data_IF_367467286597
#
_entry.id   IF_367467286597
#
_cell.length_a   1.000
_cell.length_b   1.000
_cell.length_c   1.000
_cell.angle_alpha   90.00
_cell.angle_beta   90.00
_cell.angle_gamma   90.00
#
_symmetry.space_group_name_H-M   'P 1'
#
loop_
_entity.id
_entity.type
_entity.pdbx_description
1 polymer ?
#
# COMPACT_ATOMS: atom_id res chain seq x y z
N UNK A 1 -11.20 -13.47 54.06
CA UNK A 1 -10.34 -13.51 53.48
C UNK A 1 -9.61 -12.10 52.33
N UNK A 2 -8.19 -11.79 53.22
CA UNK A 2 -7.78 -10.63 53.54
C UNK A 2 -7.01 -10.00 51.91
N UNK A 3 -7.09 -8.41 52.27
CA UNK A 3 -7.00 -7.66 51.28
C UNK A 3 -5.55 -7.75 50.86
N UNK A 4 -4.43 -8.76 51.16
CA UNK A 4 -3.65 -9.22 50.73
C UNK A 4 -3.58 -10.08 49.45
N UNK A 5 -4.67 -10.45 49.28
CA UNK A 5 -4.71 -11.72 47.85
C UNK A 5 -4.86 -10.75 46.81
N UNK A 6 -5.51 -9.08 47.01
CA UNK A 6 -5.77 -8.41 45.91
C UNK A 6 -4.75 -7.79 44.96
N UNK A 7 -3.45 -7.31 46.76
CA UNK A 7 -2.20 -7.17 45.93
C UNK A 7 -1.19 -8.18 45.15
N UNK A 8 -1.44 -9.24 45.08
CA UNK A 8 -1.01 -10.38 44.53
C UNK A 8 -1.32 -10.27 42.79
N UNK A 9 -2.46 -9.81 42.42
CA UNK A 9 -2.88 -10.04 40.97
C UNK A 9 -2.24 -8.71 40.10
N UNK A 10 -1.17 -8.90 40.12
CA UNK A 10 0.11 -8.23 39.34
C UNK A 10 -0.92 -7.33 38.37
N UNK A 11 0.22 -5.59 38.25
CA UNK A 11 -0.40 -4.79 37.51
C UNK A 11 -1.15 -5.28 36.03
N UNK A 12 -2.53 -4.99 35.90
CA UNK A 12 -3.00 -5.72 34.70
C UNK A 12 -2.34 -4.87 33.70
N UNK A 13 -1.74 -5.58 32.85
CA UNK A 13 -1.21 -5.82 31.39
C UNK A 13 -1.68 -4.45 31.17
N UNK A 14 -1.20 -3.16 31.02
CA UNK A 14 -1.74 -1.66 30.88
C UNK A 14 -1.37 -1.73 29.02
N UNK A 15 -2.27 -1.94 28.42
CA UNK A 15 -2.03 -1.52 26.82
C UNK A 15 -0.99 -0.37 26.67
N UNK A 16 0.07 -0.65 26.10
CA UNK A 16 1.30 0.10 25.91
C UNK A 16 1.06 1.22 24.85
N UNK A 17 1.17 2.40 24.66
CA UNK A 17 1.18 3.60 23.76
C UNK A 17 2.29 2.70 22.49
N UNK A 18 1.70 2.90 21.46
CA UNK A 18 2.46 2.31 20.40
C UNK A 18 4.45 3.42 20.54
N UNK A 19 3.85 4.56 20.95
CA UNK A 19 4.97 5.33 21.27
C UNK A 19 5.98 4.92 22.40
N UNK A 20 5.22 4.65 23.23
CA UNK A 20 6.31 4.10 24.12
C UNK A 20 6.35 2.78 24.16
N UNK A 21 6.35 1.90 23.45
CA UNK A 21 7.14 0.84 22.56
C UNK A 21 8.08 1.15 22.13
N UNK A 22 7.79 2.62 20.77
CA UNK A 22 8.76 2.62 20.59
C UNK A 22 10.31 3.39 20.72
N UNK A 23 9.48 3.98 22.56
CA UNK A 23 10.70 4.24 22.85
C UNK A 23 11.58 3.38 23.66
N UNK A 24 11.34 2.50 24.33
CA UNK A 24 11.78 1.12 24.80
C UNK A 24 12.85 0.51 23.87
N UNK A 25 12.05 0.31 22.30
CA UNK A 25 12.59 -0.43 21.51
C UNK A 25 14.09 0.05 21.07
N UNK A 26 13.99 1.58 20.52
CA UNK A 26 15.08 2.59 20.22
C UNK A 26 15.93 3.06 21.35
N UNK A 27 15.78 3.34 22.62
CA UNK A 27 16.24 3.65 23.88
C UNK A 27 17.05 2.76 25.25
N UNK A 28 15.96 1.82 25.32
CA UNK A 28 16.66 0.36 26.52
C UNK A 28 17.97 -0.04 26.07
N UNK A 29 18.15 0.11 24.94
CA UNK A 29 19.88 -0.68 25.09
C UNK A 29 19.47 -2.32 25.42
N UNK A 30 18.13 -2.77 25.44
CA UNK A 30 18.35 -4.51 26.20
C UNK A 30 17.34 -5.07 25.30
N UNK A 31 18.03 -6.05 24.79
CA UNK A 31 17.27 -7.20 24.06
C UNK A 31 15.68 -6.87 24.57
N UNK A 32 15.81 -8.24 25.90
CA UNK A 32 14.91 -8.43 26.68
C UNK A 32 13.69 -6.89 26.61
N UNK A 33 13.86 -6.03 27.12
CA UNK A 33 13.21 -5.02 27.04
C UNK A 33 12.59 -4.46 25.89
N UNK A 34 13.66 -4.53 24.87
CA UNK A 34 12.55 -4.24 23.83
C UNK A 34 11.70 -5.24 23.11
N UNK A 35 12.07 -6.27 23.08
CA UNK A 35 10.68 -7.70 22.99
C UNK A 35 9.92 -7.45 24.06
N UNK A 36 9.58 -7.12 24.98
CA UNK A 36 8.35 -7.24 25.94
C UNK A 36 7.69 -6.24 25.67
N UNK A 37 8.28 -4.90 24.97
CA UNK A 37 7.74 -3.63 24.60
C UNK A 37 6.55 -3.86 23.47
N UNK A 38 7.34 -4.74 22.38
CA UNK A 38 6.39 -5.09 21.37
C UNK A 38 5.54 -6.65 21.64
N UNK A 39 5.70 -7.29 22.88
CA UNK A 39 4.58 -8.48 23.14
C UNK A 39 3.48 -7.84 23.67
N UNK A 40 3.62 -6.35 24.46
CA UNK A 40 2.42 -5.80 25.19
C UNK A 40 1.34 -4.69 24.74
N UNK A 41 1.84 -4.75 23.35
CA UNK A 41 1.35 -4.08 22.17
C UNK A 41 0.20 -4.66 21.11
N UNK A 42 -1.20 -4.11 21.58
CA UNK A 42 -2.33 -4.33 20.70
C UNK A 42 -1.60 -3.79 19.21
N UNK A 43 -1.11 -4.05 18.46
CA UNK A 43 -0.69 -3.92 17.02
C UNK A 43 -0.33 -5.16 16.31
N UNK A 44 -0.32 -5.31 15.42
CA UNK A 44 0.40 -6.18 14.85
C UNK A 44 1.61 -6.40 13.96
N UNK A 45 2.55 -6.73 13.96
CA UNK A 45 3.97 -7.01 13.53
C UNK A 45 4.11 -6.29 11.98
N UNK A 46 3.27 -6.46 11.27
CA UNK A 46 3.15 -6.13 9.92
C UNK A 46 2.59 -4.60 9.76
N UNK A 47 2.06 -3.82 11.03
CA UNK A 47 1.89 -2.48 11.48
C UNK A 47 3.03 -1.76 11.67
N UNK A 48 3.55 -2.50 13.38
CA UNK A 48 4.79 -2.38 13.94
C UNK A 48 5.86 -1.93 13.61
N UNK A 49 6.23 -2.72 11.97
CA UNK A 49 7.58 -2.43 11.47
C UNK A 49 7.36 -1.21 10.91
N UNK A 50 6.02 -0.71 10.10
CA UNK A 50 6.00 0.92 9.59
C UNK A 50 6.44 1.78 10.95
N UNK A 51 5.66 1.43 11.95
CA UNK A 51 6.13 2.45 13.03
C UNK A 51 7.58 2.46 13.53
N UNK A 52 8.25 1.22 12.87
CA UNK A 52 9.94 1.11 13.35
C UNK A 52 10.63 2.06 11.60
N UNK A 53 9.81 1.74 11.22
CA UNK A 53 10.82 2.26 9.45
C UNK A 53 10.43 4.07 9.44
N UNK A 54 9.12 4.34 10.15
CA UNK A 54 9.00 6.28 10.19
C UNK A 54 10.32 6.81 10.94
N UNK A 55 10.40 5.88 11.90
CA UNK A 55 11.05 6.36 13.14
C UNK A 55 12.05 6.45 13.45
N UNK A 56 12.79 5.28 12.92
CA UNK A 56 14.47 5.10 12.73
C UNK A 56 15.28 6.08 11.78
N UNK A 57 14.95 7.08 11.52
CA UNK A 57 15.88 8.22 10.95
C UNK A 57 15.57 9.51 11.90
N UNK A 58 14.45 9.21 12.29
CA UNK A 58 14.25 10.65 13.34
C UNK A 58 15.09 10.01 15.04
N UNK A 59 15.38 8.49 14.98
CA UNK A 59 16.33 8.90 16.47
C UNK A 59 17.50 8.42 15.61
N UNK A 60 17.75 7.70 14.77
CA UNK A 60 19.57 7.24 14.73
C UNK A 60 19.77 8.40 13.93
N UNK A 61 21.15 9.46 14.54
CA UNK A 61 22.06 9.99 13.20
C UNK A 61 22.93 9.27 12.25
N UNK A 62 23.45 8.63 13.03
CA UNK A 62 24.77 7.84 12.40
C UNK A 62 24.43 7.46 11.18
N UNK A 63 24.65 7.58 10.41
CA UNK A 63 25.03 6.96 8.85
C UNK A 63 25.15 5.23 9.32
N UNK A 64 26.00 4.96 10.31
CA UNK A 64 26.75 3.55 10.56
C UNK A 64 25.36 2.68 11.19
N UNK A 65 25.13 3.55 12.12
CA UNK A 65 23.38 2.59 12.69
C UNK A 65 22.47 2.64 11.64
N UNK A 66 22.10 3.65 11.23
CA UNK A 66 21.16 3.43 9.89
C UNK A 66 21.08 2.46 9.56
N UNK A 67 22.32 2.18 8.40
CA UNK A 67 22.51 1.07 8.38
C UNK A 67 22.23 -0.57 8.65
N UNK A 68 23.09 -0.47 9.60
CA UNK A 68 22.75 -1.50 10.69
C UNK A 68 21.21 -1.76 10.82
N UNK A 69 20.23 -0.44 11.53
CA UNK A 69 19.07 -0.63 11.53
C UNK A 69 18.04 -1.17 10.74
N UNK A 70 18.22 -0.66 9.37
CA UNK A 70 18.08 -0.76 8.31
C UNK A 70 18.29 -2.10 7.58
N UNK A 71 19.16 -2.47 7.84
CA UNK A 71 19.78 -4.36 7.54
C UNK A 71 18.75 -4.84 8.17
N UNK A 72 18.32 -4.86 9.97
CA UNK A 72 17.62 -5.90 10.51
C UNK A 72 15.97 -5.74 10.23
N UNK A 73 15.59 -4.13 9.96
CA UNK A 73 14.46 -4.31 9.46
C UNK A 73 13.99 -4.95 8.20
N UNK A 74 14.76 -4.70 6.93
CA UNK A 74 14.54 -5.53 6.07
C UNK A 74 14.90 -7.04 6.12
N UNK A 75 15.57 -7.51 6.91
CA UNK A 75 15.45 -9.05 7.35
C UNK A 75 13.99 -9.50 7.74
N UNK A 76 13.73 -8.47 9.25
CA UNK A 76 12.22 -8.49 9.60
C UNK A 76 10.98 -8.62 8.13
N UNK A 77 11.28 -7.47 7.33
CA UNK A 77 9.90 -7.50 6.69
C UNK A 77 9.96 -9.02 5.36
N UNK A 78 10.99 -9.75 5.12
CA UNK A 78 11.39 -10.73 4.14
C UNK A 78 10.45 -12.02 5.17
N UNK A 79 10.71 -12.00 6.42
CA UNK A 79 9.91 -13.13 6.97
C UNK A 79 8.62 -12.57 7.45
N UNK A 80 7.96 -11.18 7.45
CA UNK A 80 6.32 -10.99 6.80
C UNK A 80 5.97 -10.97 5.55
N UNK A 81 6.39 -10.98 4.49
CA UNK A 81 6.68 -11.23 3.19
C UNK A 81 6.06 -12.91 3.12
N UNK A 82 7.43 -13.22 3.91
CA UNK A 82 6.89 -15.05 3.69
C UNK A 82 5.91 -15.56 4.71
N UNK A 83 5.41 -14.63 6.21
CA UNK A 83 3.90 -14.97 6.72
C UNK A 83 2.41 -15.21 5.77
N UNK A 84 2.57 -13.84 4.74
CA UNK A 84 1.70 -13.20 3.79
C UNK A 84 1.49 -14.43 3.25
N UNK A 85 2.91 -14.75 2.59
CA UNK A 85 2.35 -15.66 1.37
C UNK A 85 2.47 -17.24 1.65
N UNK A 86 2.59 -17.59 2.75
CA UNK A 86 2.82 -19.06 3.59
C UNK A 86 1.37 -19.38 4.49
N UNK A 87 1.02 -18.45 5.11
CA UNK A 87 0.00 -17.92 6.21
C UNK A 87 0.91 -18.81 7.64
N UNK A 88 1.68 -18.59 7.13
CA UNK A 88 2.75 -19.36 8.89
C UNK A 88 3.03 -18.19 9.31
N UNK A 89 2.20 -17.83 10.35
CA UNK A 89 2.06 -16.81 11.56
C UNK A 89 3.63 -17.27 13.04
N UNK A 90 4.23 -18.31 12.71
CA UNK A 90 5.46 -18.26 13.50
C UNK A 90 6.21 -17.94 13.24
N UNK A 91 6.36 -17.41 11.62
CA UNK A 91 7.57 -16.55 11.27
C UNK A 91 7.44 -14.77 11.64
N UNK A 92 6.21 -14.62 12.46
CA UNK A 92 6.19 -13.16 13.16
C UNK A 92 7.20 -13.16 14.57
N UNK A 93 7.50 -14.32 15.15
CA UNK A 93 8.43 -14.33 16.16
C UNK A 93 9.59 -13.55 15.94
N UNK A 94 9.78 -14.52 14.49
CA UNK A 94 11.17 -14.06 13.68
C UNK A 94 11.36 -12.28 13.90
N UNK A 95 10.27 -11.99 12.79
CA UNK A 95 10.14 -10.64 12.28
C UNK A 95 10.40 -9.60 13.47
N UNK A 96 9.30 -10.02 14.80
CA UNK A 96 9.39 -8.81 15.52
C UNK A 96 10.60 -8.72 16.56
N UNK A 97 11.30 -10.27 16.64
CA UNK A 97 12.93 -10.14 17.57
C UNK A 97 13.35 -8.99 16.46
N UNK A 98 13.50 -9.16 14.95
CA UNK A 98 14.61 -8.62 14.32
C UNK A 98 14.14 -6.86 13.71
N UNK A 99 12.73 -6.94 14.24
CA UNK A 99 12.63 -5.37 13.88
C UNK A 99 12.92 -4.88 15.37
N UNK A 100 12.91 -5.39 16.40
CA UNK A 100 12.41 -4.80 17.55
C UNK A 100 13.87 -4.84 18.16
N UNK A 101 14.60 -5.92 19.00
CA UNK A 101 16.03 -6.12 19.44
C UNK A 101 17.43 -5.92 18.19
N UNK A 102 16.89 -6.65 17.02
CA UNK A 102 17.76 -6.41 16.02
C UNK A 102 17.79 -4.94 15.93
N UNK A 103 16.78 -3.95 16.05
CA UNK A 103 17.13 -2.58 15.80
C UNK A 103 17.77 -1.94 17.01
N UNK A 104 16.99 -2.16 17.86
CA UNK A 104 17.43 -1.63 19.06
C UNK A 104 19.22 -1.86 19.90
N UNK A 105 19.96 -3.02 18.98
CA UNK A 105 21.01 -3.35 18.92
C UNK A 105 21.56 -3.03 18.20
N UNK A 106 21.22 -2.64 16.71
CA UNK A 106 22.22 -2.00 15.92
C UNK A 106 22.44 -0.15 16.27
N UNK A 107 22.02 0.69 17.18
CA UNK A 107 22.40 1.59 17.78
C UNK A 107 23.67 1.82 18.87
N UNK A 108 24.43 2.36 18.19
CA UNK A 108 25.84 2.50 18.64
C UNK A 108 26.33 3.48 19.75
N UNK A 109 25.48 4.91 19.13
CA UNK A 109 25.10 6.34 19.59
C UNK A 109 24.19 6.57 20.38
N UNK A 110 24.01 7.35 21.71
CA UNK A 110 22.87 7.90 22.26
C UNK A 110 22.91 9.06 21.75
N UNK A 111 21.43 9.85 21.44
CA UNK A 111 21.32 11.12 20.53
C UNK A 111 19.91 11.27 21.38
N UNK A 112 19.54 13.17 21.69
CA UNK A 112 18.21 13.34 22.05
C UNK A 112 17.77 12.82 20.40
N UNK A 113 16.39 12.20 20.50
CA UNK A 113 15.67 11.37 19.66
C UNK A 113 14.67 13.07 19.66
N UNK A 114 13.53 12.96 18.52
CA UNK A 114 12.64 13.74 18.64
C UNK A 114 11.41 12.89 18.96
N UNK A 115 10.31 13.73 18.50
CA UNK A 115 9.01 13.05 18.55
C UNK A 115 8.65 11.74 17.75
N UNK A 116 8.32 11.02 18.19
CA UNK A 116 7.51 9.93 17.15
C UNK A 116 6.63 10.06 16.33
N UNK A 117 6.63 10.01 15.40
CA UNK A 117 5.58 10.34 14.62
C UNK A 117 4.89 8.88 13.58
N UNK A 118 2.81 9.21 13.27
CA UNK A 118 2.52 7.80 12.63
C UNK A 118 3.36 7.58 11.49
N UNK A 119 3.13 6.50 11.04
CA UNK A 119 3.41 5.70 9.45
C UNK A 119 2.89 6.65 8.28
N UNK A 120 3.83 7.31 7.59
CA UNK A 120 3.00 8.01 6.53
C UNK A 120 2.74 7.59 5.23
N UNK A 121 3.61 5.89 5.31
CA UNK A 121 3.01 5.27 4.21
C UNK A 121 1.56 4.48 4.17
N UNK A 122 1.07 3.85 5.57
CA UNK A 122 -0.28 4.01 6.22
C UNK A 122 -0.98 4.50 5.35
N UNK A 123 -0.66 6.26 6.03
CA UNK A 123 -1.77 7.70 5.52
C UNK A 123 -1.59 7.61 4.22
N UNK A 124 -0.59 8.14 3.44
CA UNK A 124 -0.93 7.82 1.80
C UNK A 124 -1.66 6.46 1.15
N UNK A 125 -1.52 5.67 1.77
CA UNK A 125 -2.05 4.17 1.01
C UNK A 125 -3.28 4.00 1.18
N UNK A 126 -3.60 4.53 2.47
CA UNK A 126 -5.16 5.60 2.69
C UNK A 126 -6.00 5.91 2.02
N UNK A 127 -4.82 7.21 1.76
CA UNK A 127 -5.82 8.63 0.74
C UNK A 127 -5.66 7.87 -0.58
N UNK A 128 -4.59 7.23 -0.77
CA UNK A 128 -4.43 6.63 -2.46
C UNK A 128 -5.47 5.56 -2.77
N UNK A 129 -6.19 4.79 -1.70
CA UNK A 129 -6.76 3.92 -2.13
C UNK A 129 -8.31 3.50 -2.97
N UNK A 130 -8.97 4.65 -2.92
CA UNK A 130 -9.93 4.79 -4.06
C UNK A 130 -9.04 5.00 -5.63
N UNK A 131 -7.84 6.05 -5.88
CA UNK A 131 -7.41 6.82 -7.09
C UNK A 131 -6.93 5.12 -7.41
N UNK A 132 -6.52 4.41 -6.63
CA UNK A 132 -5.79 3.25 -7.37
C UNK A 132 -6.74 2.47 -7.48
N UNK A 133 -7.82 2.01 -7.16
CA UNK A 133 -8.72 1.69 -6.93
C UNK A 133 -9.36 1.70 -8.53
N UNK A 134 -10.12 2.93 -8.57
CA UNK A 134 -10.66 3.56 -9.80
C UNK A 134 -9.42 2.90 -11.64
N UNK A 135 -8.04 3.67 -11.45
CA UNK A 135 -7.26 2.91 -12.33
C UNK A 135 -6.76 1.96 -12.06
N UNK A 136 -7.13 0.67 -11.48
CA UNK A 136 -6.78 -0.41 -11.26
C UNK A 136 -8.57 -1.17 -12.64
N UNK A 137 -9.39 -0.74 -12.01
CA UNK A 137 -10.42 -1.37 -12.84
C UNK A 137 -10.70 -0.64 -13.93
N UNK A 138 -10.46 0.55 -14.51
CA UNK A 138 -9.93 1.23 -15.95
C UNK A 138 -8.62 0.41 -16.75
N UNK A 139 -7.73 -0.03 -15.98
CA UNK A 139 -6.47 -0.85 -16.54
C UNK A 139 -7.04 -2.41 -16.77
N UNK A 140 -8.15 -3.00 -16.10
CA UNK A 140 -9.20 -4.27 -16.27
C UNK A 140 -9.57 -4.03 -17.66
N UNK A 141 -10.45 -2.82 -17.98
CA UNK A 141 -11.01 -3.10 -18.56
C UNK A 141 -10.36 -2.31 -20.00
N UNK A 142 -9.11 -1.64 -19.97
CA UNK A 142 -8.70 -1.64 -21.45
C UNK A 142 -7.92 -3.03 -21.51
N UNK A 143 -7.09 -3.47 -20.65
CA UNK A 143 -6.25 -4.74 -20.55
C UNK A 143 -6.68 -5.75 -21.05
N UNK A 144 -8.25 -6.02 -20.89
CA UNK A 144 -8.91 -7.12 -21.51
C UNK A 144 -8.89 -6.88 -23.14
N UNK A 145 -9.42 -5.68 -23.98
CA UNK A 145 -9.33 -5.31 -25.21
C UNK A 145 -7.47 -5.63 -25.76
N UNK A 146 -6.36 -5.64 -24.85
CA UNK A 146 -4.87 -5.23 -25.42
C UNK A 146 -4.38 -6.49 -25.46
N UNK A 147 -5.21 -7.55 -24.25
CA UNK A 147 -4.64 -8.84 -23.35
C UNK A 147 -3.41 -8.42 -22.90
N UNK A 148 -3.52 -7.73 -21.88
CA UNK A 148 -2.33 -7.31 -20.92
C UNK A 148 -2.88 -6.98 -19.48
N UNK A 149 -1.96 -7.95 -18.55
CA UNK A 149 -2.01 -8.13 -17.29
C UNK A 149 -2.44 -6.15 -16.94
N UNK A 150 -3.16 -5.96 -15.85
CA UNK A 150 -3.67 -4.58 -15.42
C UNK A 150 -2.07 -4.21 -14.82
N UNK A 151 -1.30 -4.37 -14.42
CA UNK A 151 0.06 -4.20 -14.20
C UNK A 151 0.73 -3.71 -15.14
N UNK A 152 0.61 -4.18 -16.64
CA UNK A 152 1.51 -4.03 -17.80
C UNK A 152 0.44 -2.58 -18.32
N UNK A 153 -1.03 -2.97 -18.50
CA UNK A 153 -1.51 -2.14 -19.16
C UNK A 153 -1.18 -0.94 -18.24
N UNK A 154 -1.31 -0.60 -16.72
CA UNK A 154 -1.09 0.31 -16.09
C UNK A 154 0.20 1.65 -16.54
N UNK A 155 0.99 0.85 -16.12
CA UNK A 155 2.51 1.18 -17.15
C UNK A 155 2.72 1.51 -18.42
N UNK A 156 2.07 0.78 -19.27
CA UNK A 156 2.70 1.22 -20.73
C UNK A 156 1.35 1.56 -21.41
N UNK A 157 -0.01 1.36 -21.20
CA UNK A 157 -1.20 1.70 -21.96
C UNK A 157 -1.88 3.21 -21.39
N UNK A 158 -2.09 3.10 -19.98
CA UNK A 158 -2.71 4.13 -19.34
C UNK A 158 -1.89 5.62 -19.73
N UNK A 159 -0.81 5.77 -19.73
CA UNK A 159 -0.29 7.12 -19.73
C UNK A 159 -0.81 7.75 -21.35
N UNK A 160 -0.25 6.74 -22.26
CA UNK A 160 -0.72 6.92 -23.72
C UNK A 160 -2.20 7.16 -23.97
N UNK A 161 -2.81 6.49 -23.09
CA UNK A 161 -3.92 5.91 -23.68
C UNK A 161 -5.58 7.19 -22.86
N UNK A 162 -4.19 7.84 -21.41
CA UNK A 162 -5.45 9.10 -21.05
C UNK A 162 -5.00 10.49 -22.03
N UNK A 163 -3.62 10.65 -22.82
CA UNK A 163 -3.00 11.48 -23.60
C UNK A 163 -4.18 12.02 -24.49
N UNK A 164 -4.26 10.81 -25.28
CA UNK A 164 -4.97 10.26 -26.58
C UNK A 164 -6.59 10.31 -26.20
N UNK A 165 -6.67 10.14 -24.97
CA UNK A 165 -8.39 10.83 -24.29
C UNK A 165 -8.91 11.99 -24.28
N UNK A 166 -7.71 13.12 -23.91
CA UNK A 166 -7.85 14.50 -24.03
C UNK A 166 -7.53 15.39 -24.93
N UNK A 167 -6.66 14.67 -25.49
CA UNK A 167 -6.70 15.66 -26.98
C UNK A 167 -7.28 15.22 -28.15
N UNK A 168 -8.38 13.92 -28.08
CA UNK A 168 -8.63 13.75 -29.13
C UNK A 168 -10.38 13.25 -28.71
N UNK A 169 -11.51 14.25 -29.44
CA UNK A 169 -12.51 14.24 -28.37
C UNK A 169 -13.82 12.89 -29.68
N UNK A 170 -12.85 12.45 -31.36
CA UNK A 170 -13.26 11.25 -31.96
C UNK A 170 -13.42 10.10 -31.35
N UNK A 171 -11.88 10.23 -30.55
CA UNK A 171 -11.29 9.25 -29.79
C UNK A 171 -11.86 8.76 -28.51
N UNK A 172 -12.41 9.64 -27.96
CA UNK A 172 -12.93 10.30 -26.47
C UNK A 172 -14.13 9.30 -26.80
N UNK A 173 -15.14 9.73 -27.63
CA UNK A 173 -16.34 9.33 -27.82
C UNK A 173 -16.14 8.30 -27.99
N UNK A 174 -15.59 7.15 -29.08
CA UNK A 174 -15.61 5.87 -29.28
C UNK A 174 -15.31 5.32 -28.42
N UNK A 175 -14.19 5.35 -27.84
CA UNK A 175 -13.41 4.55 -26.70
C UNK A 175 -14.53 4.73 -25.18
N UNK A 176 -15.25 5.77 -24.69
CA UNK A 176 -16.31 5.31 -24.01
C UNK A 176 -17.11 4.72 -24.62
N UNK A 177 -17.82 4.85 -25.65
CA UNK A 177 -18.92 3.82 -25.90
C UNK A 177 -18.55 2.36 -26.30
N UNK A 178 -17.20 1.86 -26.13
CA UNK A 178 -16.59 0.54 -26.36
C UNK A 178 -16.36 0.11 -25.40
N UNK A 179 -15.93 0.99 -24.52
CA UNK A 179 -15.40 0.38 -23.02
C UNK A 179 -16.45 0.32 -21.87
N UNK A 180 -17.77 0.94 -21.74
CA UNK A 180 -18.26 1.74 -20.81
C UNK A 180 -17.62 1.85 -19.64
N UNK A 181 -16.74 2.67 -19.64
CA UNK A 181 -16.24 3.36 -18.87
C UNK A 181 -17.51 4.12 -17.42
N UNK A 182 -17.12 3.87 -16.23
CA UNK A 182 -17.84 4.55 -15.07
C UNK A 182 -17.19 5.93 -14.97
N UNK A 183 -18.55 6.80 -14.00
CA UNK A 183 -18.18 8.18 -13.99
C UNK A 183 -16.91 8.85 -13.85
N UNK A 184 -16.37 7.67 -12.72
CA UNK A 184 -15.32 7.86 -11.32
C UNK A 184 -14.00 7.69 -12.46
N UNK A 185 -13.93 6.59 -14.15
CA UNK A 185 -13.04 6.75 -14.40
C UNK A 185 -12.65 7.27 -15.80
N UNK A 186 -13.99 7.83 -16.00
CA UNK A 186 -14.00 9.33 -17.36
C UNK A 186 -13.37 10.10 -16.53
N UNK A 187 -14.07 10.62 -15.09
CA UNK A 187 -12.99 11.74 -14.49
C UNK A 187 -11.73 11.54 -14.05
N UNK A 188 -11.52 10.09 -13.92
CA UNK A 188 -9.78 10.14 -13.97
C UNK A 188 -9.00 10.25 -15.30
N UNK A 189 -9.80 9.76 -16.15
CA UNK A 189 -9.07 9.73 -17.63
C UNK A 189 -8.91 11.63 -18.23
N UNK A 190 -9.81 12.43 -17.60
CA UNK A 190 -10.36 13.74 -18.10
C UNK A 190 -9.56 14.82 -16.75
N UNK A 191 -9.03 13.79 -16.10
CA UNK A 191 -8.79 14.90 -15.14
C UNK A 191 -9.51 16.21 -14.18
N UNK A 192 -11.04 15.63 -14.31
CA UNK A 192 -12.03 16.81 -14.35
C UNK A 192 -12.98 15.94 -12.84
N UNK A 193 -13.81 16.67 -12.50
CA UNK A 193 -14.83 16.11 -11.82
C UNK A 193 -15.49 15.40 -12.30
N UNK A 194 -16.08 14.35 -10.81
CA UNK A 194 -17.20 13.29 -11.43
C UNK A 194 -18.41 13.74 -12.17
N UNK A 195 -18.80 14.86 -11.41
CA UNK A 195 -20.02 15.83 -11.95
C UNK A 195 -20.47 16.70 -13.09
N UNK A 196 -18.79 16.65 -13.84
CA UNK A 196 -18.71 17.58 -14.81
C UNK A 196 -20.02 17.13 -16.02
N UNK A 197 -20.27 18.36 -17.23
CA UNK A 197 -20.95 18.12 -18.11
C UNK A 197 -20.60 17.53 -19.17
N UNK A 198 -19.09 17.30 -19.18
CA UNK A 198 -18.14 16.57 -19.84
C UNK A 198 -18.71 15.02 -19.90
N UNK A 199 -18.33 14.46 -18.69
CA UNK A 199 -18.34 13.24 -17.54
C UNK A 199 -19.77 12.79 -17.99
N UNK A 200 -20.78 13.50 -17.89
CA UNK A 200 -22.08 13.13 -17.97
C UNK A 200 -22.21 12.85 -18.91
N UNK A 201 -22.07 13.88 -20.53
CA UNK A 201 -21.94 13.62 -21.58
C UNK A 201 -21.82 12.64 -22.49
N UNK A 202 -20.32 12.18 -21.80
CA UNK A 202 -20.03 10.28 -22.27
C UNK A 202 -20.74 9.18 -21.94
N UNK A 203 -21.28 9.69 -20.76
CA UNK A 203 -22.05 8.10 -20.15
C UNK A 203 -23.01 8.24 -21.27
N UNK A 204 -23.74 9.03 -20.78
CA UNK A 204 -24.90 9.25 -21.98
C UNK A 204 -25.08 8.56 -23.09
N UNK A 205 -23.94 9.07 -24.18
CA UNK A 205 -23.65 8.56 -25.10
C UNK A 205 -24.02 6.79 -25.84
N UNK A 206 -24.21 5.82 -24.33
CA UNK A 206 -24.24 4.47 -24.38
C UNK A 206 -23.64 3.75 -24.92
N UNK A 207 -23.99 2.76 -25.15
CA UNK A 207 -23.08 1.77 -25.56
C UNK A 207 -23.32 1.73 -27.57
N UNK A 208 -22.26 1.69 -28.05
CA UNK A 208 -22.34 1.86 -29.90
C UNK A 208 -23.09 0.27 -29.89
N UNK A 209 -23.89 0.32 -31.07
CA UNK A 209 -24.09 -1.26 -31.38
C UNK A 209 -22.65 -1.71 -32.04
N UNK A 210 -22.23 -3.22 -31.26
CA UNK A 210 -21.32 -3.72 -31.73
C UNK A 210 -21.43 -3.36 -33.42
N UNK A 211 -20.24 -3.43 -33.90
CA UNK A 211 -20.23 -3.41 -35.57
C UNK A 211 -21.33 -5.03 -35.83
N UNK A 212 -21.53 -4.92 -36.98
CA UNK A 212 -22.18 -5.94 -37.55
C UNK A 212 -20.68 -7.29 -37.52
N UNK A 213 -21.14 -8.43 -37.66
CA UNK A 213 -20.52 -9.50 -37.34
C UNK A 213 -19.56 -9.77 -39.01
N UNK A 214 -20.64 -8.75 -39.50
CA UNK A 214 -20.06 -9.19 -41.32
C UNK A 214 -19.42 -7.90 -41.98
N UNK A 215 -18.39 -7.22 -40.98
CA UNK A 215 -17.76 -6.39 -41.74
C UNK A 215 -16.47 -6.98 -42.57
N UNK A 216 -16.07 -7.94 -42.24
CA UNK A 216 -14.79 -8.86 -42.33
C UNK A 216 -14.89 -10.21 -43.10
N UNK A 217 -16.34 -10.17 -43.72
CA UNK A 217 -16.45 -11.48 -44.71
C UNK A 217 -16.30 -11.37 -46.15
N UNK A 218 -15.75 -9.70 -46.08
CA UNK A 218 -15.29 -9.02 -47.60
C UNK A 218 -13.94 -9.13 -48.19
N UNK A 219 -12.87 -10.02 -47.76
CA UNK A 219 -11.88 -10.19 -47.61
C UNK A 219 -11.03 -11.45 -48.75
N UNK A 220 -12.48 -12.07 -48.64
CA UNK A 220 -11.68 -14.05 -49.57
C UNK A 220 -11.85 -13.36 -50.86
N UNK A 221 -10.45 -13.49 -51.87
CA UNK A 221 -9.98 -13.61 -52.88
C UNK A 221 -11.05 -13.41 -53.89
N UNK A 222 -10.37 -12.47 -54.77
CA UNK A 222 -10.72 -12.39 -56.21
C UNK A 222 -8.89 -12.71 -56.55
N UNK A 223 -8.40 -13.59 -56.80
CA UNK A 223 -7.26 -13.64 -57.43
C UNK A 223 -7.27 -14.85 -58.59
N UNK A 224 -7.46 -14.19 -59.78
CA UNK A 224 -7.48 -15.46 -61.08
C UNK A 224 -6.48 -14.82 -61.54
#
# INVERSE_FOLDING_TARGET
MRAVDVEQLGDRDVEGSVYDALREIFQSGSVERARRASANLDEDPESLILWIDENLPLEYRDPADLVRGYDRLSRADVYLGRTRRRQAFRFWAYASDLMTAGVAMARHGRWAGGQYRFPMWLAKMSRTRGRRATAQSLCLKIGAAVHASWKRTFVDVLPVFTAMFRSDEAFRRAMAAAFRFEEKELAYLLDADEDSKEVRALEALGPEPAAPKDALSGFEGEDE
#
